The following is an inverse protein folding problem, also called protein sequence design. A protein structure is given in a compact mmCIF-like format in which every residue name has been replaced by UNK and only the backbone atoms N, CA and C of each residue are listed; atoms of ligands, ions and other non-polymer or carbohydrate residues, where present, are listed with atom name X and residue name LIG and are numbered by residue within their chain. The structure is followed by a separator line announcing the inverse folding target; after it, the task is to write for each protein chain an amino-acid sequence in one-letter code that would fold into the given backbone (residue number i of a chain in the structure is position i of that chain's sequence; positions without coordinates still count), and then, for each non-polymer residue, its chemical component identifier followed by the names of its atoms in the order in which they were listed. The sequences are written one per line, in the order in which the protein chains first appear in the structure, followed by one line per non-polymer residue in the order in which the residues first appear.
data_IF_228748174992
#
_entry.id   IF_228748174992
#
_cell.length_a   1.000
_cell.length_b   1.000
_cell.length_c   1.000
_cell.angle_alpha   90.00
_cell.angle_beta   90.00
_cell.angle_gamma   90.00
#
_symmetry.space_group_name_H-M   'P 1'
#
loop_
_entity.id
_entity.type
_entity.pdbx_description
1 polymer ?
#
# COMPACT_ATOMS: atom_id res chain seq x y z
N UNK A 1 -7.33 -7.27 -20.84
CA UNK A 1 -8.26 -6.73 -18.83
C UNK A 1 -7.38 -7.32 -18.04
N UNK A 2 -6.52 -6.82 -17.50
CA UNK A 2 -5.38 -7.29 -16.91
C UNK A 2 -6.02 -7.17 -15.13
N UNK A 3 -5.97 -8.22 -14.06
CA UNK A 3 -6.04 -8.58 -12.95
C UNK A 3 -5.40 -8.73 -12.41
N UNK A 4 -5.00 -7.93 -10.99
CA UNK A 4 -4.14 -7.83 -9.91
C UNK A 4 -4.69 -8.21 -8.90
N UNK A 5 -4.47 -9.77 -8.19
CA UNK A 5 -4.56 -9.67 -6.29
C UNK A 5 -3.42 -9.17 -5.74
N UNK A 6 -3.56 -8.33 -4.98
CA UNK A 6 -2.97 -7.08 -3.90
C UNK A 6 -2.64 -8.36 -2.16
N UNK A 7 -1.29 -8.51 -2.47
CA UNK A 7 -1.29 -9.41 -0.92
C UNK A 7 -0.68 -8.30 0.04
N UNK A 8 -0.61 -8.44 1.48
CA UNK A 8 -0.04 -7.76 2.05
C UNK A 8 1.68 -8.53 2.01
N UNK A 9 2.46 -7.40 2.06
CA UNK A 9 3.43 -7.96 2.10
C UNK A 9 4.18 -8.15 3.30
N UNK A 10 5.33 -9.79 3.33
CA UNK A 10 6.06 -10.12 4.02
C UNK A 10 7.51 -9.16 3.96
N UNK A 11 7.61 -8.43 3.39
CA UNK A 11 8.73 -7.58 3.80
C UNK A 11 8.81 -6.78 4.05
N UNK A 12 7.41 -5.91 4.02
CA UNK A 12 7.01 -5.02 4.73
C UNK A 12 6.88 -5.25 6.15
N UNK A 13 6.14 -6.34 6.30
CA UNK A 13 5.73 -6.68 7.83
C UNK A 13 6.59 -7.02 8.89
N UNK A 14 8.25 -7.50 7.87
CA UNK A 14 9.60 -7.69 8.27
C UNK A 14 10.24 -6.49 8.56
N UNK A 15 10.39 -5.49 7.97
CA UNK A 15 11.12 -4.38 7.63
C UNK A 15 9.99 -3.89 8.66
N UNK A 16 8.79 -3.69 9.03
CA UNK A 16 8.14 -3.10 10.63
C UNK A 16 8.67 -3.52 11.56
N UNK A 17 8.59 -5.17 11.78
CA UNK A 17 9.10 -5.61 13.01
C UNK A 17 10.38 -5.33 13.74
N UNK A 18 11.36 -5.56 12.03
CA UNK A 18 12.72 -5.11 12.31
C UNK A 18 13.16 -3.65 13.04
N UNK A 19 12.07 -2.55 12.60
CA UNK A 19 12.19 -1.02 13.06
C UNK A 19 11.80 -0.96 14.48
N UNK A 20 10.89 -2.00 14.73
CA UNK A 20 9.71 -2.22 16.31
C UNK A 20 11.31 -2.49 17.01
N UNK A 21 11.65 -3.99 16.66
CA UNK A 21 13.36 -4.38 17.68
C UNK A 21 14.25 -3.30 17.76
N UNK A 22 14.44 -2.99 16.46
CA UNK A 22 15.86 -1.93 16.58
C UNK A 22 14.91 -0.79 17.72
N UNK A 23 14.29 -0.05 17.52
CA UNK A 23 12.99 1.05 18.08
C UNK A 23 13.21 0.36 20.11
N UNK A 24 12.86 -0.78 20.01
CA UNK A 24 12.99 -1.53 21.70
C UNK A 24 14.20 -1.79 22.18
N UNK A 25 15.20 -1.91 21.30
CA UNK A 25 17.04 -2.10 21.74
C UNK A 25 17.44 -0.50 21.99
N UNK A 26 16.81 0.72 21.56
CA UNK A 26 17.53 1.75 21.47
C UNK A 26 16.80 2.46 23.01
N UNK A 27 15.69 1.76 22.69
CA UNK A 27 14.89 2.31 24.70
C UNK A 27 15.51 1.27 25.51
N UNK A 28 16.06 0.67 25.07
CA UNK A 28 16.66 -0.37 26.68
C UNK A 28 18.35 -0.04 26.63
N UNK A 29 18.61 1.04 26.26
CA UNK A 29 20.05 1.77 25.85
C UNK A 29 19.84 3.03 26.61
N UNK A 30 18.75 3.46 26.59
CA UNK A 30 18.58 4.64 27.17
C UNK A 30 18.53 5.29 28.54
N UNK A 31 18.61 6.57 28.83
CA UNK A 31 18.56 6.92 30.39
C UNK A 31 17.07 7.31 30.92
N UNK A 32 16.10 6.52 30.46
CA UNK A 32 14.80 7.09 30.78
C UNK A 32 14.41 6.48 32.09
N UNK A 33 13.37 6.53 32.51
CA UNK A 33 13.40 5.67 33.55
C UNK A 33 12.06 4.90 33.45
N UNK A 34 12.06 3.37 33.70
CA UNK A 34 11.46 2.53 34.15
C UNK A 34 10.17 2.28 33.23
N UNK A 35 9.33 3.37 34.14
CA UNK A 35 8.17 3.54 33.17
C UNK A 35 7.91 4.40 32.09
N UNK A 36 8.89 4.88 31.69
CA UNK A 36 8.58 5.58 30.15
C UNK A 36 8.63 4.63 29.22
N UNK A 37 9.67 3.80 29.92
CA UNK A 37 10.56 2.60 29.10
C UNK A 37 9.38 1.69 28.73
N UNK A 38 8.63 1.28 30.39
CA UNK A 38 7.40 0.29 30.13
C UNK A 38 6.18 0.89 29.06
N UNK A 39 5.94 2.07 28.97
CA UNK A 39 4.96 2.99 28.36
C UNK A 39 5.41 2.43 26.75
N UNK A 40 6.37 2.98 26.43
CA UNK A 40 6.72 2.26 25.01
C UNK A 40 6.80 1.28 24.31
N UNK A 41 7.52 0.28 25.38
CA UNK A 41 6.94 -1.06 25.48
C UNK A 41 5.80 -1.34 25.08
N UNK A 42 4.73 -1.32 25.73
CA UNK A 42 3.52 -1.11 25.54
C UNK A 42 3.28 -0.88 23.81
N UNK A 43 3.52 0.55 23.57
CA UNK A 43 3.15 1.10 22.59
C UNK A 43 3.39 0.24 21.03
N UNK A 44 4.98 -0.34 21.47
CA UNK A 44 6.08 -1.26 20.17
C UNK A 44 5.08 -2.30 20.13
N UNK A 45 4.08 -2.97 21.37
CA UNK A 45 3.43 -4.41 21.50
C UNK A 45 2.35 -4.19 20.68
N UNK A 46 1.52 -3.10 21.34
CA UNK A 46 0.63 -2.54 20.90
C UNK A 46 0.01 -2.38 18.98
N UNK A 47 1.59 -1.49 18.31
CA UNK A 47 1.95 -1.78 17.23
C UNK A 47 2.22 -3.19 16.33
N UNK A 48 3.16 -4.00 16.86
CA UNK A 48 2.91 -5.47 16.21
C UNK A 48 2.02 -6.04 16.70
N UNK A 49 1.32 -5.95 17.73
CA UNK A 49 0.00 -6.58 17.66
C UNK A 49 -0.67 -6.29 16.43
N UNK A 50 -0.81 -4.96 16.52
CA UNK A 50 -1.66 -4.27 15.11
C UNK A 50 -1.22 -4.67 13.67
N UNK A 51 0.09 -4.76 13.27
CA UNK A 51 0.65 -5.11 12.36
C UNK A 51 0.47 -6.83 12.31
N UNK A 52 -0.08 -7.95 13.30
CA UNK A 52 0.71 -9.40 13.35
C UNK A 52 -0.62 -10.11 13.42
N UNK A 53 -2.02 -9.57 13.62
CA UNK A 53 -3.23 -10.22 15.02
C UNK A 53 -4.73 -9.95 14.20
N UNK A 54 -4.79 -8.28 13.58
CA UNK A 54 -6.12 -8.34 13.80
C UNK A 54 -6.41 -7.55 12.53
N UNK A 55 -7.20 -8.40 11.19
CA UNK A 55 -8.36 -8.10 10.97
C UNK A 55 -7.71 -6.81 9.47
N UNK A 56 -8.36 -6.55 8.65
CA UNK A 56 -8.39 -5.76 7.20
C UNK A 56 -8.48 -4.38 7.89
N UNK A 57 -8.31 -3.81 8.63
CA UNK A 57 -8.99 -2.90 9.69
C UNK A 57 -7.77 -1.31 9.62
N UNK A 58 -6.86 -1.64 8.96
CA UNK A 58 -5.92 -0.71 8.71
C UNK A 58 -5.45 -0.51 7.34
N UNK A 59 -5.43 -1.72 6.55
CA UNK A 59 -4.76 -1.15 5.12
C UNK A 59 -6.19 -0.65 4.57
N UNK A 60 -6.95 -0.10 5.02
CA UNK A 60 -8.16 0.75 4.55
C UNK A 60 -8.00 1.86 2.99
N UNK A 61 -6.08 1.68 3.07
CA UNK A 61 -5.89 2.56 1.72
C UNK A 61 -5.08 1.72 0.56
N UNK A 62 -5.20 0.25 0.99
CA UNK A 62 -4.74 -0.33 -0.37
C UNK A 62 -5.63 -0.98 -0.77
N UNK A 63 -6.01 -0.91 -2.20
CA UNK A 63 -6.62 -1.99 -2.45
C UNK A 63 -6.65 -3.41 -2.88
N UNK A 64 -7.62 -4.55 -2.42
CA UNK A 64 -7.16 -5.82 -2.61
C UNK A 64 -7.06 -6.41 -3.61
N UNK A 65 -7.57 -5.56 -4.77
CA UNK A 65 -7.73 -6.50 -6.30
C UNK A 65 -7.62 -4.94 -6.97
N UNK A 66 -6.74 -5.07 -8.15
CA UNK A 66 -6.87 -4.11 -9.31
C UNK A 66 -7.62 -4.75 -10.91
N UNK A 67 -8.35 -4.08 -11.13
CA UNK A 67 -8.58 -3.79 -12.76
C UNK A 67 -8.61 -3.36 -13.75
N UNK A 68 -7.79 -3.86 -14.50
CA UNK A 68 -7.09 -2.70 -15.56
C UNK A 68 -7.28 -3.00 -16.96
N UNK A 69 -8.12 -1.91 -17.70
CA UNK A 69 -8.82 -2.09 -18.42
C UNK A 69 -8.08 -1.31 -19.79
N UNK A 70 -8.86 -1.07 -20.47
CA UNK A 70 -7.98 -0.56 -21.96
C UNK A 70 -7.58 0.94 -21.79
N UNK A 71 -8.53 1.87 -21.29
CA UNK A 71 -8.72 2.93 -20.67
C UNK A 71 -8.84 3.51 -19.55
N UNK A 72 -9.42 2.92 -18.31
CA UNK A 72 -9.15 3.01 -17.01
C UNK A 72 -8.74 1.52 -16.31
N UNK A 73 -8.92 2.17 -14.83
CA UNK A 73 -8.77 1.26 -14.16
C UNK A 73 -9.70 0.97 -12.94
N UNK A 74 -9.97 -0.14 -12.26
CA UNK A 74 -10.93 -0.15 -11.21
C UNK A 74 -10.06 -0.59 -9.72
N UNK A 75 -9.98 0.09 -8.94
CA UNK A 75 -9.30 -0.57 -7.62
C UNK A 75 -10.86 -0.84 -6.38
N UNK A 76 -10.35 -2.10 -5.94
CA UNK A 76 -11.23 -2.96 -5.32
C UNK A 76 -10.78 -2.70 -3.92
N UNK A 77 -11.65 -2.17 -3.22
CA UNK A 77 -11.73 -2.14 -1.67
C UNK A 77 -12.44 -3.18 -1.00
N UNK A 78 -12.42 -3.53 0.10
CA UNK A 78 -13.53 -4.84 0.74
C UNK A 78 -14.79 -4.49 0.38
N UNK A 79 -15.35 -3.03 0.66
CA UNK A 79 -16.91 -2.67 0.47
C UNK A 79 -16.80 -1.50 -0.56
N UNK A 80 -15.76 -1.39 -1.30
CA UNK A 80 -15.92 -0.12 -2.64
C UNK A 80 -15.09 -0.42 -3.40
N UNK A 81 -15.31 0.47 -4.45
CA UNK A 81 -14.75 0.01 -6.01
C UNK A 81 -14.90 2.08 -5.99
N UNK A 82 -13.38 1.65 -6.76
CA UNK A 82 -13.19 3.63 -7.17
C UNK A 82 -12.65 3.36 -8.97
N UNK A 83 -13.43 4.04 -9.58
CA UNK A 83 -12.83 3.93 -10.97
C UNK A 83 -11.70 4.93 -10.92
N UNK A 84 -10.78 4.92 -11.78
CA UNK A 84 -9.48 5.41 -11.75
C UNK A 84 -8.92 5.38 -13.26
N UNK A 85 -8.10 6.57 -13.62
CA UNK A 85 -6.89 6.86 -15.07
C UNK A 85 -6.46 5.42 -14.86
N UNK A 86 -5.40 5.08 -16.09
CA UNK A 86 -4.80 4.02 -16.05
C UNK A 86 -3.51 4.49 -15.38
N UNK A 87 -2.66 3.84 -14.56
CA UNK A 87 -1.67 3.90 -13.05
C UNK A 87 -0.74 4.68 -14.37
N UNK A 88 0.27 5.61 -13.34
CA UNK A 88 0.79 6.37 -13.58
C UNK A 88 2.21 5.96 -12.97
N UNK A 89 3.16 5.71 -13.34
CA UNK A 89 4.36 5.46 -12.86
C UNK A 89 5.32 6.19 -12.00
N UNK A 90 5.06 6.18 -10.55
CA UNK A 90 6.24 7.34 -10.02
C UNK A 90 7.61 7.01 -9.71
N UNK A 91 7.96 5.50 -9.41
CA UNK A 91 8.88 4.92 -9.35
C UNK A 91 9.00 3.49 -9.60
N UNK A 92 10.14 3.22 -10.03
CA UNK A 92 10.45 1.57 -10.80
C UNK A 92 11.87 1.13 -9.88
N UNK A 93 12.01 0.51 -9.26
CA UNK A 93 12.80 -0.46 -9.10
C UNK A 93 12.91 -2.30 -9.12
N UNK A 94 14.08 -2.90 -9.22
CA UNK A 94 13.69 -4.36 -8.40
C UNK A 94 12.86 -4.60 -7.20
N UNK A 95 13.05 -3.74 -6.33
CA UNK A 95 12.28 -4.12 -5.28
C UNK A 95 11.64 -3.12 -4.21
N UNK A 96 11.13 -2.23 -5.56
CA UNK A 96 9.68 -1.27 -5.32
C UNK A 96 9.44 -0.70 -6.41
N UNK A 97 7.93 -0.47 -6.74
CA UNK A 97 7.39 -0.14 -7.91
C UNK A 97 5.80 0.94 -7.24
N UNK A 98 6.14 2.08 -7.44
CA UNK A 98 5.04 2.84 -6.79
C UNK A 98 4.12 3.64 -7.90
N UNK A 99 2.73 3.07 -8.08
CA UNK A 99 1.90 3.74 -8.69
C UNK A 99 0.86 4.60 -8.08
N UNK A 100 0.75 5.51 -8.96
CA UNK A 100 -0.43 6.92 -8.87
C UNK A 100 -1.43 6.50 -9.47
N UNK A 101 -2.39 6.81 -9.13
CA UNK A 101 -3.76 6.58 -9.72
C UNK A 101 -4.65 7.60 -9.42
N UNK A 102 -4.49 8.79 -10.49
CA UNK A 102 -6.01 9.76 -10.24
C UNK A 102 -7.26 9.25 -10.71
N UNK A 103 -8.09 9.61 -9.70
CA UNK A 103 -9.25 9.25 -9.63
C UNK A 103 -10.21 10.05 -11.26
N UNK A 104 -11.47 9.30 -11.61
CA UNK A 104 -11.74 9.50 -12.83
C UNK A 104 -12.74 9.99 -12.57
N UNK A 105 -13.29 11.92 -12.43
CA UNK A 105 -14.41 12.52 -12.26
C UNK A 105 -15.50 12.13 -13.54
N UNK A 106 -16.51 11.81 -12.63
CA UNK A 106 -17.54 11.77 -13.28
C UNK A 106 -18.20 12.72 -14.17
N UNK A 107 -18.08 13.20 -15.52
CA UNK A 107 -18.44 14.31 -16.21
C UNK A 107 -20.63 14.05 -16.03
N UNK A 108 -20.70 14.50 -14.80
CA UNK A 108 -22.04 14.66 -14.80
C UNK A 108 -22.27 16.43 -14.10
N UNK A 109 -23.57 17.04 -14.89
CA UNK A 109 -23.94 18.40 -14.73
C UNK A 109 -23.28 19.02 -13.31
N UNK A 110 -22.99 19.77 -12.73
CA UNK A 110 -23.15 19.96 -11.55
C UNK A 110 -21.84 19.67 -10.53
N UNK A 111 -21.27 18.88 -10.82
CA UNK A 111 -19.82 18.06 -9.67
C UNK A 111 -18.97 19.56 -9.25
N UNK A 112 -19.52 20.31 -8.48
CA UNK A 112 -18.29 21.26 -7.84
C UNK A 112 -16.83 20.46 -7.54
N UNK A 113 -15.77 21.36 -7.73
CA UNK A 113 -13.92 20.96 -7.85
C UNK A 113 -13.63 19.87 -6.47
N UNK A 114 -14.65 18.79 -5.96
CA UNK A 114 -14.00 18.23 -5.10
C UNK A 114 -12.72 17.36 -5.75
N UNK A 115 -11.52 17.87 -6.27
CA UNK A 115 -10.42 16.56 -6.73
C UNK A 115 -10.30 15.65 -6.14
N UNK A 116 -10.83 14.87 -6.08
CA UNK A 116 -10.23 13.06 -5.20
C UNK A 116 -9.03 13.13 -5.04
N UNK A 117 -8.21 13.17 -3.96
CA UNK A 117 -6.96 13.46 -3.91
C UNK A 117 -6.51 11.86 -4.54
N UNK A 118 -4.93 11.97 -5.28
CA UNK A 118 -4.32 11.05 -6.06
C UNK A 118 -4.16 9.54 -5.07
N UNK A 119 -4.44 8.01 -5.63
CA UNK A 119 -4.10 7.19 -4.76
C UNK A 119 -2.58 6.76 -5.02
N UNK A 120 -2.33 6.80 -4.17
CA UNK A 120 -0.48 6.12 -4.53
C UNK A 120 -0.38 4.89 -3.79
N UNK A 121 0.08 4.34 -4.65
CA UNK A 121 0.42 2.92 -4.29
C UNK A 121 1.84 2.19 -4.33
N UNK A 122 2.44 1.51 -3.66
CA UNK A 122 3.85 1.14 -2.83
C UNK A 122 3.27 -0.74 -3.22
N UNK A 123 4.16 -0.79 -3.99
CA UNK A 123 4.52 -2.92 -4.40
C UNK A 123 5.64 -2.87 -4.18
N UNK A 124 5.37 -3.71 -3.35
CA UNK A 124 6.82 -4.84 -3.32
C UNK A 124 6.81 -6.15 -3.57
N UNK A 125 8.22 -6.15 -3.95
CA UNK A 125 8.38 -7.91 -4.92
C UNK A 125 7.08 -9.12 -4.56
N UNK A 126 6.92 -8.99 -3.10
CA UNK A 126 5.48 -10.21 -2.72
C UNK A 126 4.15 -9.17 -2.66
N UNK A 127 4.04 -8.50 -2.67
CA UNK A 127 2.88 -7.66 -3.00
C UNK A 127 1.64 -8.32 -3.77
N UNK A 128 2.57 -9.04 -5.05
CA UNK A 128 1.79 -9.63 -6.05
C UNK A 128 2.35 -10.81 -6.35
N UNK A 129 1.47 -11.98 -6.85
CA UNK A 129 1.65 -13.36 -7.47
C UNK A 129 2.74 -12.53 -8.73
N UNK A 130 3.93 -14.46 -8.78
CA UNK A 130 5.18 -13.58 -9.74
C UNK A 130 4.82 -13.52 -11.21
N UNK A 131 3.32 -14.19 -11.57
CA UNK A 131 2.67 -13.85 -12.90
C UNK A 131 2.08 -12.81 -12.83
N UNK A 132 1.57 -11.87 -12.11
CA UNK A 132 0.61 -10.45 -12.27
C UNK A 132 1.89 -9.90 -11.71
N UNK A 133 2.86 -9.73 -11.28
CA UNK A 133 4.09 -9.05 -11.14
C UNK A 133 4.46 -8.57 -12.57
N UNK A 134 4.51 -10.19 -13.29
CA UNK A 134 5.18 -9.98 -14.69
C UNK A 134 4.47 -9.23 -15.72
N UNK A 135 3.37 -9.35 -15.42
CA UNK A 135 2.45 -8.82 -16.69
C UNK A 135 1.99 -7.50 -16.38
N UNK A 136 2.45 -7.01 -15.31
CA UNK A 136 1.90 -5.73 -14.67
C UNK A 136 3.15 -4.93 -15.29
N UNK A 137 4.69 -5.23 -15.07
CA UNK A 137 5.66 -4.85 -15.38
C UNK A 137 5.78 -4.90 -17.00
N UNK A 138 5.25 -5.78 -17.35
CA UNK A 138 5.58 -5.92 -19.30
C UNK A 138 4.22 -4.71 -19.83
N UNK A 139 2.83 -4.51 -19.15
CA UNK A 139 1.73 -3.69 -19.39
C UNK A 139 2.67 -2.14 -19.30
N UNK A 140 3.44 -1.86 -18.33
CA UNK A 140 3.88 -0.53 -17.53
C UNK A 140 4.49 0.07 -18.90
N UNK A 141 5.75 -1.24 -19.66
CA UNK A 141 6.58 -0.78 -20.19
C UNK A 141 6.04 -0.46 -21.43
N UNK A 142 4.64 -0.83 -21.54
CA UNK A 142 4.29 -0.53 -23.07
C UNK A 142 3.56 0.88 -23.02
N UNK A 143 2.80 1.24 -21.66
CA UNK A 143 2.11 2.32 -21.52
C UNK A 143 3.27 3.55 -22.01
N UNK A 144 4.42 3.41 -21.40
CA UNK A 144 5.73 4.57 -21.86
C UNK A 144 6.07 4.88 -22.71
N UNK A 145 5.70 3.81 -23.94
CA UNK A 145 6.16 3.84 -24.88
C UNK A 145 4.65 5.02 -25.91
#
# INVERSE_FOLDING_TARGET
MLVLSCKSSRIEFLFQLGCHGVSGFALSQSSLSPAVISGFLILIGGSLVHCAGLLPLTSRAQPERIDIAAHHCVLHYCDKQMRTALPRVLFQSGWLLVLRFDALLHSGAGATLNRSAPVTMHLLPDSLDANSDRLLRVYLRFQRR
#
